data_IF_399395381520
#
_entry.id   IF_399395381520
#
_cell.length_a   1.000
_cell.length_b   1.000
_cell.length_c   1.000
_cell.angle_alpha   90.00
_cell.angle_beta   90.00
_cell.angle_gamma   90.00
#
_symmetry.space_group_name_H-M   'P 1'
#
loop_
_entity.id
_entity.type
_entity.pdbx_description
1 polymer ?
#
# COMPACT_ATOMS: atom_id res chain seq x y z
N UNK A 1 -2.23 21.02 -46.14
CA UNK A 1 -0.75 20.73 -44.56
C UNK A 1 -1.83 20.71 -43.22
N UNK A 2 -2.91 22.11 -42.85
CA UNK A 2 -3.40 22.08 -41.61
C UNK A 2 -4.20 20.75 -41.27
N UNK A 3 -5.31 20.27 -41.73
CA UNK A 3 -5.95 18.93 -41.68
C UNK A 3 -4.58 17.38 -40.82
N UNK A 4 -3.66 17.91 -41.64
CA UNK A 4 -2.81 16.45 -41.50
C UNK A 4 -2.21 16.80 -40.37
N UNK A 5 -1.94 18.31 -39.85
CA UNK A 5 -0.81 18.74 -38.72
C UNK A 5 -1.93 18.48 -37.30
N UNK A 6 -3.75 18.64 -37.81
CA UNK A 6 -4.49 18.46 -36.63
C UNK A 6 -4.49 17.12 -36.51
N UNK A 7 -4.70 16.64 -37.40
CA UNK A 7 -4.70 14.80 -36.75
C UNK A 7 -3.24 14.12 -35.94
N UNK A 8 -2.15 14.81 -36.75
CA UNK A 8 -0.97 14.35 -35.91
C UNK A 8 -0.83 15.07 -34.41
N UNK A 9 -1.69 16.43 -34.63
CA UNK A 9 -1.73 16.58 -32.91
C UNK A 9 -2.74 16.03 -31.83
N UNK A 10 -3.99 15.34 -32.74
CA UNK A 10 -5.20 14.83 -32.25
C UNK A 10 -4.51 13.49 -31.87
N UNK A 11 -3.47 12.42 -32.39
CA UNK A 11 -3.39 10.82 -32.01
C UNK A 11 -1.90 11.59 -31.07
N UNK A 12 -0.86 12.31 -31.00
CA UNK A 12 -0.60 12.68 -30.18
C UNK A 12 -0.92 12.47 -28.97
N UNK A 13 -2.21 13.35 -28.74
CA UNK A 13 -3.17 13.72 -26.96
C UNK A 13 -3.36 12.24 -27.03
N UNK A 14 -4.20 11.85 -27.73
CA UNK A 14 -4.86 9.94 -27.72
C UNK A 14 -3.63 9.49 -26.76
N UNK A 15 -2.21 9.18 -27.63
CA UNK A 15 -1.13 8.70 -26.99
C UNK A 15 -0.92 9.01 -25.61
N UNK A 16 -0.55 10.64 -25.10
CA UNK A 16 0.00 10.30 -24.16
C UNK A 16 -1.57 10.37 -22.84
N UNK A 17 -2.58 10.75 -23.33
CA UNK A 17 -3.65 10.38 -22.37
C UNK A 17 -3.76 8.41 -22.05
N UNK A 18 -3.08 7.70 -23.28
CA UNK A 18 -3.46 5.90 -22.94
C UNK A 18 -1.99 6.41 -22.21
N UNK A 19 -0.79 6.63 -22.30
CA UNK A 19 0.18 6.37 -21.49
C UNK A 19 -0.04 6.91 -19.87
N UNK A 20 -0.90 8.18 -19.78
CA UNK A 20 -0.96 8.45 -18.61
C UNK A 20 -2.35 7.58 -17.62
N UNK A 21 -3.05 6.80 -18.37
CA UNK A 21 -3.89 5.67 -17.70
C UNK A 21 -3.14 4.73 -17.70
N UNK A 22 -2.18 4.01 -18.52
CA UNK A 22 -1.49 3.40 -18.38
C UNK A 22 -0.51 3.16 -16.83
N UNK A 23 -0.05 4.52 -17.23
CA UNK A 23 1.16 4.60 -15.63
C UNK A 23 0.25 4.67 -14.48
N UNK A 24 -0.88 5.60 -14.42
CA UNK A 24 -2.14 5.61 -13.71
C UNK A 24 -2.35 4.30 -13.26
N UNK A 25 -2.59 3.39 -13.74
CA UNK A 25 -2.74 2.04 -13.49
C UNK A 25 -1.64 1.10 -13.32
N UNK A 26 -0.33 1.20 -13.54
CA UNK A 26 0.87 0.84 -12.93
C UNK A 26 0.94 0.66 -11.52
N UNK A 27 1.38 2.53 -11.49
CA UNK A 27 1.43 2.81 -10.20
C UNK A 27 0.91 2.86 -9.20
N UNK A 28 -0.49 2.80 -9.25
CA UNK A 28 -1.55 2.33 -8.16
C UNK A 28 -2.11 0.83 -8.22
N UNK A 29 -1.14 0.38 -9.16
CA UNK A 29 -1.50 -1.29 -8.83
C UNK A 29 -0.77 -1.43 -7.66
N UNK A 30 -1.14 -2.04 -6.39
CA UNK A 30 -1.23 -2.50 -5.12
C UNK A 30 0.04 -3.89 -5.38
N UNK A 31 1.34 -3.87 -5.91
CA UNK A 31 2.29 -4.81 -6.52
C UNK A 31 3.16 -5.34 -5.10
N UNK A 32 3.44 -6.76 -4.86
CA UNK A 32 4.57 -7.07 -3.74
C UNK A 32 5.70 -5.86 -3.90
N UNK A 33 6.48 -5.28 -4.83
CA UNK A 33 7.39 -4.71 -4.84
C UNK A 33 7.28 -3.06 -4.30
N UNK A 34 6.17 -2.88 -4.31
CA UNK A 34 5.79 -0.72 -3.73
C UNK A 34 5.38 -1.18 -2.30
N UNK A 35 5.72 -2.79 -1.64
CA UNK A 35 5.78 -2.69 -0.09
C UNK A 35 6.95 -1.98 0.85
N UNK A 36 6.84 -1.08 1.52
CA UNK A 36 8.28 -0.86 2.45
C UNK A 36 8.46 -1.89 2.97
N UNK A 37 9.68 -2.20 3.44
CA UNK A 37 10.39 -3.02 4.49
C UNK A 37 9.49 -2.63 6.26
N UNK A 38 9.47 -3.46 6.92
CA UNK A 38 8.92 -3.40 8.06
C UNK A 38 9.30 -2.55 9.07
N UNK A 39 10.88 -2.14 8.97
CA UNK A 39 11.55 -1.08 9.44
C UNK A 39 11.33 0.13 9.12
N UNK A 40 11.07 0.31 8.12
CA UNK A 40 10.29 1.53 7.61
C UNK A 40 8.95 2.05 8.28
N UNK A 41 8.23 0.96 8.08
CA UNK A 41 6.71 1.02 8.78
C UNK A 41 6.85 1.65 10.06
N UNK A 42 7.54 1.16 10.96
CA UNK A 42 8.15 1.19 12.14
C UNK A 42 8.18 3.18 12.43
N UNK A 43 9.38 3.25 11.31
CA UNK A 43 9.71 5.25 11.25
C UNK A 43 8.41 5.69 11.01
N UNK A 44 7.66 5.33 10.47
CA UNK A 44 6.62 6.16 9.55
C UNK A 44 5.54 6.35 10.53
N UNK A 45 4.62 7.72 11.16
CA UNK A 45 3.20 7.68 11.53
C UNK A 45 2.54 6.44 11.50
N UNK A 46 1.41 6.32 12.12
CA UNK A 46 0.79 5.68 12.17
C UNK A 46 -0.46 6.34 11.15
N UNK A 47 -0.70 7.78 11.12
CA UNK A 47 -1.47 8.06 10.10
C UNK A 47 -0.86 8.13 8.93
N UNK A 48 0.27 7.91 7.94
CA UNK A 48 0.84 7.26 7.04
C UNK A 48 0.74 5.64 6.30
N UNK A 49 1.03 4.91 7.42
CA UNK A 49 0.72 3.59 7.30
C UNK A 49 -0.72 2.84 7.10
N UNK A 50 -1.71 3.80 8.11
CA UNK A 50 -2.74 3.89 7.39
C UNK A 50 -3.16 4.18 6.00
N UNK A 51 -2.47 5.47 5.47
CA UNK A 51 -2.69 5.88 3.85
C UNK A 51 -2.47 4.67 2.89
N UNK A 52 -1.12 4.24 3.20
CA UNK A 52 -0.64 3.32 2.45
C UNK A 52 -0.93 2.02 2.21
N UNK A 53 -1.22 1.16 3.89
CA UNK A 53 -1.51 -0.38 3.79
C UNK A 53 -2.68 -0.56 2.95
N UNK A 54 -3.51 0.17 3.83
CA UNK A 54 -5.28 -0.21 3.28
C UNK A 54 -5.58 0.00 1.68
N UNK A 55 -6.15 -1.70 1.15
CA UNK A 55 -6.49 -1.75 0.11
C UNK A 55 -5.34 -3.01 -0.44
N UNK A 56 -4.47 -3.23 0.26
CA UNK A 56 -3.15 -4.38 -0.15
C UNK A 56 -3.68 -5.53 0.27
N UNK A 57 -3.74 -6.57 -0.30
CA UNK A 57 -4.15 -8.34 0.07
C UNK A 57 -3.09 -8.70 1.58
N UNK A 58 -3.48 -9.20 2.62
CA UNK A 58 -2.99 -9.73 3.26
C UNK A 58 -1.59 -10.57 2.86
N UNK A 59 -2.13 -12.00 1.70
CA UNK A 59 -0.85 -12.35 1.12
C UNK A 59 0.36 -11.79 0.91
N UNK A 60 0.11 -10.69 0.24
CA UNK A 60 1.01 -9.37 0.05
C UNK A 60 1.82 -9.14 0.89
N UNK A 61 1.35 -8.73 1.95
CA UNK A 61 1.91 -8.30 3.31
C UNK A 61 2.75 -9.13 3.75
N UNK A 62 2.56 -10.56 4.09
CA UNK A 62 3.20 -12.49 4.29
C UNK A 62 3.81 -13.03 3.36
N UNK A 63 4.08 -12.27 2.22
CA UNK A 63 4.93 -12.45 1.05
C UNK A 63 6.21 -11.71 1.53
N UNK A 64 6.30 -10.96 1.29
CA UNK A 64 7.21 -9.30 1.82
C UNK A 64 7.49 -9.14 3.10
N UNK A 65 7.17 -9.55 4.09
CA UNK A 65 7.64 -9.66 5.43
C UNK A 65 7.43 -10.88 6.41
N UNK A 66 7.12 -11.55 5.54
CA UNK A 66 7.12 -13.00 6.15
C UNK A 66 5.57 -13.35 6.85
N UNK A 67 6.05 -14.22 7.94
CA UNK A 67 4.81 -14.81 8.99
C UNK A 67 4.43 -13.66 10.05
N UNK A 68 3.54 -13.43 10.56
CA UNK A 68 3.12 -12.91 11.34
C UNK A 68 3.72 -13.41 12.60
N UNK A 69 3.86 -12.73 13.32
CA UNK A 69 4.04 -12.98 15.07
C UNK A 69 2.69 -13.67 16.14
N UNK A 70 1.66 -12.96 15.93
CA UNK A 70 0.09 -13.22 15.68
C UNK A 70 -0.75 -12.87 14.67
N UNK A 71 -1.74 -13.87 14.65
CA UNK A 71 -2.80 -14.31 13.37
C UNK A 71 -3.93 -14.58 14.13
N UNK A 72 -4.90 -13.72 14.59
CA UNK A 72 -5.78 -13.66 15.38
C UNK A 72 -7.61 -13.30 14.12
N UNK A 73 -8.35 -13.98 14.03
CA UNK A 73 -9.66 -13.64 13.66
C UNK A 73 -9.66 -12.20 12.36
N UNK A 74 -8.93 -11.98 11.61
CA UNK A 74 -9.14 -10.85 10.42
C UNK A 74 -8.12 -9.75 10.88
N UNK A 75 -7.15 -10.10 11.90
CA UNK A 75 -5.80 -9.30 12.70
C UNK A 75 -4.63 -10.30 12.76
N UNK A 76 -3.82 -9.67 12.15
CA UNK A 76 -2.29 -10.15 12.35
C UNK A 76 -1.24 -9.38 12.92
N UNK A 77 -0.57 -9.14 13.80
CA UNK A 77 0.50 -8.59 14.33
C UNK A 77 2.01 -8.65 13.45
N UNK A 78 2.85 -8.15 13.58
CA UNK A 78 4.22 -7.84 13.25
C UNK A 78 5.18 -7.13 14.22
N UNK A 79 5.80 -8.08 15.00
CA UNK A 79 6.63 -7.16 16.27
C UNK A 79 8.29 -6.64 15.10
N UNK A 80 8.15 -5.55 15.48
CA UNK A 80 9.78 -4.86 14.79
C UNK A 80 10.22 -3.52 15.70
N UNK A 81 10.47 -4.51 16.18
CA UNK A 81 11.68 -4.34 17.58
C UNK A 81 10.81 -3.68 18.62
N UNK A 82 10.77 -2.30 19.52
CA UNK A 82 9.65 -2.13 20.50
C UNK A 82 8.15 -1.64 19.82
N UNK A 83 8.01 -1.76 18.37
CA UNK A 83 6.59 -1.47 17.82
C UNK A 83 6.16 -2.22 17.56
N UNK A 84 4.68 -2.83 17.61
CA UNK A 84 4.18 -3.96 16.97
C UNK A 84 3.52 -3.57 16.16
N UNK A 85 3.56 -3.78 15.01
CA UNK A 85 2.13 -2.64 13.65
C UNK A 85 1.33 -3.86 13.79
N UNK A 86 0.18 -3.38 13.58
CA UNK A 86 -1.47 -4.39 14.10
C UNK A 86 -2.23 -4.34 12.32
N UNK A 87 -2.27 -5.08 11.26
CA UNK A 87 -3.45 -4.95 10.63
C UNK A 87 -4.45 -5.74 10.71
N UNK A 88 -5.48 -5.16 10.61
CA UNK A 88 -6.86 -5.85 10.89
C UNK A 88 -7.22 -5.59 9.13
N UNK A 89 -7.76 -7.14 8.67
CA UNK A 89 -8.07 -7.04 7.28
C UNK A 89 -9.70 -7.48 6.64
N UNK A 90 -10.44 -7.60 5.89
CA UNK A 90 -11.68 -8.20 5.67
C UNK A 90 -11.43 -9.16 5.04
N UNK A 91 -12.64 -10.10 5.33
CA UNK A 91 -12.61 -11.35 5.05
C UNK A 91 -12.35 -12.16 3.57
N UNK A 92 -12.14 -10.89 2.91
CA UNK A 92 -11.71 -11.07 1.45
C UNK A 92 -10.28 -10.63 1.42
N UNK A 93 -9.61 -10.94 2.47
CA UNK A 93 -8.16 -10.82 2.64
C UNK A 93 -7.73 -9.55 2.41
N UNK A 94 -8.37 -8.13 1.86
CA UNK A 94 -8.24 -6.65 1.86
C UNK A 94 -7.52 -6.18 3.14
N UNK A 95 -6.71 -5.68 3.36
CA UNK A 95 -6.47 -4.77 4.57
C UNK A 95 -7.19 -3.49 4.72
N UNK A 96 -7.90 -3.33 5.59
CA UNK A 96 -8.78 -2.23 5.96
C UNK A 96 -8.07 -1.05 7.15
N UNK A 97 -7.39 -1.10 7.89
CA UNK A 97 -7.01 -0.57 8.69
C UNK A 97 -5.58 -0.78 9.41
N UNK A 98 -5.03 0.00 10.06
CA UNK A 98 -3.89 -0.65 10.36
C UNK A 98 -3.41 0.59 11.08
N UNK A 99 -2.59 -0.38 12.64
CA UNK A 99 -2.32 0.63 14.33
C UNK A 99 -0.89 0.01 14.41
N UNK A 100 -0.38 1.44 15.20
CA UNK A 100 1.11 1.33 15.48
C UNK A 100 1.21 1.20 16.92
N UNK A 101 1.83 0.19 17.81
CA UNK A 101 1.92 0.36 19.14
C UNK A 101 3.21 0.34 19.87
N UNK A 102 3.57 0.61 20.52
CA UNK A 102 4.57 0.93 21.49
C UNK A 102 4.23 -0.81 22.30
N UNK A 103 6.09 -1.08 22.72
CA UNK A 103 6.16 -2.19 23.77
C UNK A 103 5.25 -1.88 24.46
N UNK A 104 4.71 -0.99 25.16
CA UNK A 104 3.88 -0.45 26.42
C UNK A 104 2.31 -0.71 26.05
N UNK A 105 2.05 -1.03 25.20
CA UNK A 105 0.81 -0.89 24.33
C UNK A 105 0.10 -0.19 24.30
N UNK A 106 0.51 1.05 23.76
CA UNK A 106 0.25 2.28 23.78
C UNK A 106 -0.06 2.65 22.52
N UNK A 107 -1.25 3.30 21.38
CA UNK A 107 -1.03 3.59 20.43
C UNK A 107 0.17 4.85 19.82
N UNK A 108 0.78 5.04 19.31
CA UNK A 108 1.56 5.45 18.76
C UNK A 108 1.06 6.93 17.88
N UNK A 109 0.18 7.66 18.11
CA UNK A 109 -0.58 8.64 17.53
C UNK A 109 -1.11 9.36 18.17
N UNK A 110 -1.66 9.64 19.51
CA UNK A 110 -2.62 10.43 20.43
C UNK A 110 -2.35 11.34 20.61
#
# INVERSE_FOLDING_TARGET
MKKKLSVMTVIILALAICVSAWFYGYYNRKSNNNLPTLTAIAEMSEADVNSLLPGYHIDQLREVWGKPDTSEDGTVCWKIGDTTLIVSYKNNGIVAICGLKDDSGVSIGE
#
